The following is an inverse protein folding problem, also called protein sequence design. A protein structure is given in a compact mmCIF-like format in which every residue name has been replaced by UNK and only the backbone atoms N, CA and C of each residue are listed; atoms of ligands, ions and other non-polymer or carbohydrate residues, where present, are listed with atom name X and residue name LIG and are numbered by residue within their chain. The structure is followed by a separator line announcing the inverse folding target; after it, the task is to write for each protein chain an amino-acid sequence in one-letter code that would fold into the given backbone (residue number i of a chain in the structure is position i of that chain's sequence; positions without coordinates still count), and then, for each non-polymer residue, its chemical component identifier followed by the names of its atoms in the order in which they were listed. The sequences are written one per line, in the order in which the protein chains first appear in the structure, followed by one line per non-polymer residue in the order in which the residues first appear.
data_IF_946928361711
#
_entry.id   IF_946928361711
#
_cell.length_a   1.000
_cell.length_b   1.000
_cell.length_c   1.000
_cell.angle_alpha   90.00
_cell.angle_beta   90.00
_cell.angle_gamma   90.00
#
_symmetry.space_group_name_H-M   'P 1'
#
loop_
_entity.id
_entity.type
_entity.pdbx_description
1 polymer ?
#
# COMPACT_ATOMS: atom_id res chain seq x y z
N UNK A 1 10.47 -29.28 -4.59
CA UNK A 1 10.47 -28.25 -5.92
C UNK A 1 9.28 -27.30 -5.95
N UNK A 2 8.78 -26.46 -5.50
CA UNK A 2 7.43 -25.84 -5.84
C UNK A 2 7.99 -24.77 -6.59
N UNK A 3 7.11 -25.03 -8.26
CA UNK A 3 7.40 -24.66 -9.54
C UNK A 3 7.40 -22.39 -8.76
N UNK A 4 8.64 -22.18 -9.70
CA UNK A 4 8.83 -20.44 -9.19
C UNK A 4 7.41 -19.85 -10.08
N UNK A 5 6.86 -20.02 -9.02
CA UNK A 5 5.23 -19.06 -9.41
C UNK A 5 5.88 -17.71 -9.28
N UNK A 6 6.32 -17.11 -10.35
CA UNK A 6 6.48 -15.58 -10.60
C UNK A 6 5.50 -14.75 -10.11
N UNK A 7 5.49 -13.68 -9.60
CA UNK A 7 5.10 -12.97 -8.57
C UNK A 7 4.04 -12.39 -9.30
N UNK A 8 2.77 -11.87 -9.65
CA UNK A 8 1.50 -11.89 -10.41
C UNK A 8 1.99 -10.19 -10.62
N UNK A 9 2.38 -9.54 -9.79
CA UNK A 9 3.13 -7.84 -10.00
C UNK A 9 4.12 -8.08 -11.53
N UNK A 10 5.35 -8.57 -10.77
CA UNK A 10 6.44 -9.13 -11.96
C UNK A 10 5.80 -9.69 -13.31
N UNK A 11 4.70 -10.33 -13.17
CA UNK A 11 4.21 -11.12 -14.43
C UNK A 11 3.24 -9.71 -15.92
N UNK A 12 3.31 -8.69 -14.42
CA UNK A 12 2.62 -7.67 -15.35
C UNK A 12 3.12 -6.37 -15.52
N UNK A 13 4.56 -7.18 -14.94
CA UNK A 13 5.51 -6.63 -15.56
C UNK A 13 6.49 -5.45 -14.40
N UNK A 14 5.57 -5.17 -13.24
CA UNK A 14 5.79 -4.45 -12.45
C UNK A 14 4.98 -3.59 -11.61
N UNK A 15 5.69 -3.01 -10.23
CA UNK A 15 4.27 -2.60 -9.90
C UNK A 15 3.51 -1.59 -10.21
N UNK A 16 4.29 -0.66 -10.39
CA UNK A 16 4.12 0.79 -11.98
C UNK A 16 2.88 0.25 -13.00
N UNK A 17 3.46 -0.56 -13.29
CA UNK A 17 2.19 -1.31 -14.73
C UNK A 17 1.24 -1.64 -14.02
N UNK A 18 0.93 -2.87 -13.18
CA UNK A 18 0.14 -3.41 -12.23
C UNK A 18 -0.86 -1.84 -11.61
N UNK A 19 -0.27 -1.41 -11.28
CA UNK A 19 -1.00 0.21 -10.37
C UNK A 19 -2.01 0.67 -11.80
N UNK A 20 -1.37 0.65 -12.92
CA UNK A 20 -1.92 1.57 -14.21
C UNK A 20 -2.84 1.06 -14.79
N UNK A 21 -3.12 -0.50 -14.63
CA UNK A 21 -4.38 -1.21 -14.86
C UNK A 21 -4.78 -1.05 -13.84
N UNK A 22 -5.06 -1.12 -12.56
CA UNK A 22 -6.29 -0.60 -11.36
C UNK A 22 -6.68 1.00 -12.23
N UNK A 23 -5.99 1.89 -12.13
CA UNK A 23 -6.43 3.23 -11.87
C UNK A 23 -7.10 3.52 -13.65
N UNK A 24 -6.56 2.68 -14.49
CA UNK A 24 -6.80 3.21 -16.30
C UNK A 24 -8.63 2.30 -15.86
N UNK A 25 -8.45 1.29 -15.30
CA UNK A 25 -10.15 0.84 -15.05
C UNK A 25 -11.24 1.39 -14.77
N UNK A 26 -10.36 2.32 -12.98
CA UNK A 26 -11.39 3.24 -12.18
C UNK A 26 -12.51 3.96 -13.32
N UNK A 27 -11.90 4.48 -14.30
CA UNK A 27 -12.45 5.79 -14.95
C UNK A 27 -13.75 5.00 -15.83
N UNK A 28 -13.73 3.72 -16.06
CA UNK A 28 -14.87 2.73 -17.15
C UNK A 28 -15.72 2.57 -16.01
N UNK A 29 -15.22 2.60 -14.88
CA UNK A 29 -16.56 1.84 -13.53
C UNK A 29 -16.55 2.39 -12.52
N UNK A 30 -17.63 3.66 -12.99
CA UNK A 30 -18.72 4.03 -12.27
C UNK A 30 -19.48 3.53 -11.11
N UNK A 31 -19.78 2.25 -11.60
CA UNK A 31 -20.72 1.63 -10.91
C UNK A 31 -19.88 0.48 -10.06
N UNK A 32 -19.83 0.44 -8.70
CA UNK A 32 -19.34 -0.62 -8.15
C UNK A 32 -20.15 -1.92 -8.52
N UNK A 33 -19.07 -2.79 -8.95
CA UNK A 33 -19.42 -4.28 -9.78
C UNK A 33 -18.90 -5.03 -8.92
N UNK A 34 -19.15 -6.04 -7.86
CA UNK A 34 -18.51 -6.61 -6.99
C UNK A 34 -17.51 -7.75 -7.19
N UNK A 35 -17.56 -7.70 -9.22
CA UNK A 35 -16.88 -8.85 -9.83
C UNK A 35 -16.25 -8.10 -11.35
N UNK A 36 -15.67 -7.32 -11.40
CA UNK A 36 -14.74 -6.83 -12.19
C UNK A 36 -13.73 -7.19 -12.32
N UNK A 37 -13.56 -8.26 -13.31
CA UNK A 37 -12.45 -8.67 -14.03
C UNK A 37 -11.60 -8.26 -14.74
N UNK A 38 -10.47 -7.96 -15.37
CA UNK A 38 -10.07 -7.57 -16.20
C UNK A 38 -8.93 -8.45 -17.09
N UNK A 39 -9.08 -8.55 -18.39
CA UNK A 39 -8.15 -9.20 -19.15
C UNK A 39 -6.82 -8.50 -19.38
N UNK A 40 -5.94 -9.42 -19.16
CA UNK A 40 -4.24 -8.72 -19.09
C UNK A 40 -3.60 -9.92 -20.13
N UNK A 41 -3.00 -9.89 -21.07
CA UNK A 41 -2.22 -10.57 -21.88
C UNK A 41 -1.32 -11.65 -21.69
N UNK A 42 -0.38 -11.08 -20.39
CA UNK A 42 0.58 -11.72 -19.55
C UNK A 42 -0.05 -12.83 -18.54
N UNK A 43 -1.13 -12.76 -17.64
CA UNK A 43 -1.63 -12.80 -17.07
C UNK A 43 -2.98 -13.87 -16.68
N UNK A 44 -3.76 -13.48 -17.67
CA UNK A 44 -5.08 -14.06 -18.41
C UNK A 44 -6.30 -12.97 -17.54
N UNK A 45 -7.52 -13.65 -17.00
CA UNK A 45 -8.30 -13.15 -16.56
C UNK A 45 -7.55 -12.53 -14.64
N UNK A 46 -7.74 -11.61 -14.14
CA UNK A 46 -7.47 -11.13 -12.96
C UNK A 46 -8.88 -10.22 -12.68
N UNK A 47 -8.95 -10.77 -11.34
CA UNK A 47 -10.26 -9.83 -10.85
C UNK A 47 -9.35 -8.78 -10.14
N UNK A 48 -10.03 -7.33 -9.97
CA UNK A 48 -9.51 -6.15 -9.76
C UNK A 48 -9.62 -6.71 -8.10
N UNK A 49 -10.52 -7.01 -6.95
CA UNK A 49 -9.77 -6.75 -5.90
C UNK A 49 -8.54 -7.83 -5.50
N UNK A 50 -8.51 -8.42 -6.44
CA UNK A 50 -7.68 -9.43 -6.01
C UNK A 50 -5.89 -8.76 -6.32
N UNK A 51 -6.25 -8.10 -7.60
CA UNK A 51 -4.60 -7.31 -7.97
C UNK A 51 -4.68 -6.30 -6.68
N UNK A 52 -5.62 -5.76 -6.25
CA UNK A 52 -5.72 -4.44 -5.23
C UNK A 52 -4.98 -5.21 -3.94
N UNK A 53 -5.96 -6.06 -3.68
CA UNK A 53 -4.77 -6.77 -2.82
C UNK A 53 -3.21 -7.24 -2.75
N UNK A 54 -3.39 -7.36 -4.07
CA UNK A 54 -1.79 -7.92 -4.29
C UNK A 54 -0.60 -6.93 -4.37
N UNK A 55 -1.19 -5.42 -4.73
CA UNK A 55 -0.62 -4.48 -4.82
C UNK A 55 -0.10 -3.99 -3.36
N UNK A 56 -1.45 -4.50 -2.82
CA UNK A 56 -0.89 -3.53 -1.14
C UNK A 56 -0.06 -4.72 -0.59
N UNK A 57 0.23 -5.90 -0.60
CA UNK A 57 0.59 -7.06 -0.36
C UNK A 57 2.16 -6.92 -0.90
N UNK A 58 2.28 -6.26 -2.11
CA UNK A 58 3.45 -5.82 -2.52
C UNK A 58 4.29 -4.84 -2.03
N UNK A 59 3.33 -3.89 -2.43
CA UNK A 59 4.24 -2.12 -1.33
C UNK A 59 4.47 -2.68 0.17
N UNK A 60 3.50 -3.50 1.04
CA UNK A 60 3.83 -4.22 2.42
C UNK A 60 5.24 -4.77 2.37
N UNK A 61 5.61 -5.62 1.53
CA UNK A 61 7.20 -6.24 1.33
C UNK A 61 8.27 -5.28 0.73
N UNK A 62 8.14 -4.95 0.31
CA UNK A 62 9.04 -3.47 -0.31
C UNK A 62 8.90 -2.24 0.25
N UNK A 63 8.58 -2.10 1.16
CA UNK A 63 8.34 -0.79 2.03
C UNK A 63 8.41 0.35 0.80
N UNK A 64 7.23 0.40 0.05
CA UNK A 64 6.90 1.30 -0.74
C UNK A 64 5.56 2.26 -0.40
N UNK A 65 5.24 3.29 -0.20
CA UNK A 65 4.26 4.25 0.66
C UNK A 65 3.69 5.28 -0.60
N UNK A 66 2.23 5.12 -0.33
CA UNK A 66 1.72 6.20 -1.45
C UNK A 66 0.68 6.64 -0.15
N UNK A 67 0.20 7.90 -0.52
CA UNK A 67 -1.03 8.58 -0.05
C UNK A 67 -2.02 8.02 0.37
N UNK A 68 -2.46 7.60 2.30
CA UNK A 68 -3.34 7.17 2.61
C UNK A 68 -3.16 6.28 3.77
N UNK A 69 -2.12 5.39 2.69
CA UNK A 69 -1.61 4.24 3.57
C UNK A 69 -1.62 4.44 5.56
N UNK A 70 -1.83 3.41 6.32
CA UNK A 70 -1.39 2.66 7.24
C UNK A 70 -0.34 2.74 7.81
N UNK A 71 0.14 3.29 8.64
CA UNK A 71 1.84 2.75 8.89
C UNK A 71 2.03 3.32 10.49
N UNK A 72 2.72 2.47 10.99
CA UNK A 72 3.49 2.30 12.65
C UNK A 72 4.74 2.53 12.37
N UNK A 73 5.33 2.76 13.53
CA UNK A 73 6.64 3.53 13.64
C UNK A 73 7.21 2.06 13.96
N UNK A 74 8.53 1.58 13.70
CA UNK A 74 9.24 0.65 13.75
C UNK A 74 9.50 0.41 15.17
N UNK A 75 10.17 1.63 15.75
CA UNK A 75 10.42 1.73 17.18
C UNK A 75 9.74 1.71 18.33
N UNK A 76 9.57 0.32 18.72
CA UNK A 76 8.68 0.37 20.02
C UNK A 76 8.57 1.35 21.30
N UNK A 77 9.73 2.18 21.10
CA UNK A 77 9.78 3.59 22.20
C UNK A 77 9.01 4.60 22.14
N UNK A 78 8.38 4.39 20.87
CA UNK A 78 7.22 5.43 20.33
C UNK A 78 5.76 4.96 20.89
N UNK A 79 5.41 6.12 21.05
CA UNK A 79 3.58 5.59 21.05
C UNK A 79 2.86 5.20 20.48
N UNK A 80 2.11 3.77 20.74
CA UNK A 80 1.57 2.97 20.00
C UNK A 80 0.45 4.15 18.95
N UNK A 81 0.89 4.44 18.19
CA UNK A 81 -0.06 5.52 17.37
C UNK A 81 -0.07 4.95 16.35
N UNK A 82 -1.16 4.52 15.25
CA UNK A 82 -1.63 5.00 13.81
C UNK A 82 -1.23 6.52 13.04
N UNK A 83 -0.64 6.16 12.18
CA UNK A 83 0.19 7.27 11.65
C UNK A 83 -1.29 6.62 9.93
N UNK A 84 -1.30 7.89 9.05
CA UNK A 84 -1.68 7.93 7.49
C UNK A 84 -0.36 9.14 7.06
N UNK A 85 0.48 8.16 6.07
CA UNK A 85 0.88 8.50 5.26
C UNK A 85 -0.18 9.27 4.25
N UNK A 86 0.44 11.16 4.33
CA UNK A 86 -0.27 11.97 3.41
C UNK A 86 0.52 12.59 2.82
N UNK A 87 1.87 12.93 2.52
CA UNK A 87 2.58 13.48 1.22
C UNK A 87 4.17 12.45 0.97
N UNK A 88 4.39 12.43 0.08
CA UNK A 88 6.15 11.99 -0.08
C UNK A 88 6.73 13.79 -0.24
N UNK A 89 7.36 14.35 0.90
CA UNK A 89 7.77 15.59 0.40
C UNK A 89 9.48 15.48 -0.19
N UNK A 90 9.44 16.23 -1.35
CA UNK A 90 10.97 16.52 -2.16
C UNK A 90 11.98 17.71 -1.37
N UNK A 91 11.22 18.23 -0.50
CA UNK A 91 11.96 18.93 0.75
C UNK A 91 13.30 18.35 1.92
N UNK A 92 13.47 16.79 1.76
CA UNK A 92 14.57 16.55 2.14
C UNK A 92 14.50 14.83 1.70
N UNK A 93 15.12 14.21 1.16
CA UNK A 93 15.33 12.69 0.46
C UNK A 93 15.04 11.69 1.99
N UNK A 94 14.08 10.91 1.58
CA UNK A 94 13.93 9.66 2.08
C UNK A 94 12.55 10.78 3.45
N UNK A 95 11.84 11.33 3.10
CA UNK A 95 10.99 12.30 4.60
C UNK A 95 9.63 12.31 3.72
N UNK A 96 8.67 12.11 4.66
CA UNK A 96 7.28 12.26 4.21
C UNK A 96 6.65 12.88 5.04
N UNK A 97 5.28 13.55 4.88
CA UNK A 97 4.28 14.14 6.40
C UNK A 97 3.58 13.16 6.27
N UNK A 98 3.47 12.76 7.69
CA UNK A 98 2.39 11.74 8.28
C UNK A 98 1.68 12.82 9.05
N UNK A 99 0.14 12.45 9.32
CA UNK A 99 -0.47 12.67 10.22
C UNK A 99 -1.27 11.91 11.16
N UNK A 100 -1.56 11.63 12.79
CA UNK A 100 -2.06 10.53 13.48
C UNK A 100 -2.91 11.24 13.90
N UNK A 101 -4.14 11.76 13.20
CA UNK A 101 -5.14 12.10 13.74
C UNK A 101 -5.61 13.39 14.52
N UNK A 102 -4.65 14.49 14.72
CA UNK A 102 -4.67 15.29 15.07
C UNK A 102 -4.76 16.79 14.45
N UNK A 103 -4.61 16.31 13.11
CA UNK A 103 -4.78 17.77 12.41
C UNK A 103 -3.39 18.21 12.31
N UNK A 104 -2.55 17.49 12.42
CA UNK A 104 -0.56 18.00 12.09
C UNK A 104 -0.15 17.44 11.34
N UNK A 105 0.51 17.79 10.63
CA UNK A 105 1.56 17.12 9.88
C UNK A 105 3.01 17.04 9.84
N UNK A 106 3.55 16.12 10.39
CA UNK A 106 4.62 15.48 10.98
C UNK A 106 5.67 15.04 9.80
N UNK A 107 7.12 15.56 9.49
CA UNK A 107 8.23 14.70 8.55
C UNK A 107 8.66 14.13 9.40
N UNK A 108 8.90 12.70 8.81
CA UNK A 108 9.56 11.91 9.78
C UNK A 108 10.56 11.09 8.21
N UNK A 109 11.78 10.93 8.56
CA UNK A 109 11.77 9.52 7.76
C UNK A 109 11.09 8.39 7.59
N UNK A 110 11.47 7.84 6.19
CA UNK A 110 10.28 6.99 5.92
C UNK A 110 10.67 5.86 6.32
N UNK A 111 12.25 5.54 6.95
CA UNK A 111 12.90 4.14 7.43
C UNK A 111 12.73 4.35 8.74
N UNK A 112 11.75 5.01 9.27
CA UNK A 112 11.40 4.83 10.97
C UNK A 112 9.72 3.96 10.91
N UNK A 113 8.96 3.80 9.80
CA UNK A 113 7.79 3.30 9.67
C UNK A 113 7.72 1.93 9.02
N UNK A 114 7.01 1.32 8.95
CA UNK A 114 6.22 0.07 8.70
C UNK A 114 4.99 0.21 8.29
N UNK A 115 4.50 -0.58 7.18
CA UNK A 115 2.75 -0.90 6.92
C UNK A 115 2.29 -1.31 8.22
N UNK A 116 1.02 -0.83 8.67
CA UNK A 116 0.27 -1.05 9.44
C UNK A 116 -0.27 -2.72 9.00
N UNK A 117 -0.26 -3.64 10.30
CA UNK A 117 -1.20 -5.28 9.61
C UNK A 117 -2.87 -4.40 10.04
N UNK A 118 -3.18 -5.46 9.15
CA UNK A 118 -5.10 -4.96 9.14
C UNK A 118 -5.47 -5.17 11.01
N UNK A 119 -4.54 -5.71 12.14
CA UNK A 119 -5.21 -5.67 13.51
C UNK A 119 -5.19 -4.54 13.87
N UNK A 120 -3.64 -3.96 13.41
CA UNK A 120 -3.27 -2.11 13.94
C UNK A 120 -3.69 -1.14 13.70
N UNK A 121 -5.01 -1.90 11.87
CA UNK A 121 -5.72 -0.77 11.58
C UNK A 121 -7.08 -1.14 12.67
N UNK A 122 -7.57 -2.04 12.46
CA UNK A 122 -8.89 -2.36 13.14
C UNK A 122 -8.80 -1.72 14.67
N UNK A 123 -7.43 -1.81 15.52
CA UNK A 123 -7.72 -1.32 16.94
C UNK A 123 -7.14 0.16 16.84
N UNK A 124 -6.96 0.52 15.37
CA UNK A 124 -6.77 2.09 15.51
C UNK A 124 -5.47 2.43 16.66
N UNK A 125 -4.00 1.59 16.19
CA UNK A 125 -3.03 1.63 17.51
C UNK A 125 -2.13 0.61 17.00
N UNK A 126 -0.55 0.39 17.13
CA UNK A 126 0.55 -0.86 17.06
C UNK A 126 0.10 -1.55 18.60
N UNK A 127 0.36 -3.07 18.17
CA UNK A 127 -0.41 -3.73 19.01
C UNK A 127 0.92 -4.11 18.97
N UNK A 128 2.40 -4.74 19.14
CA UNK A 128 3.36 -4.99 19.73
C UNK A 128 4.18 -4.10 19.83
N UNK A 129 3.80 -3.65 20.90
CA UNK A 129 4.69 -2.84 22.28
C UNK A 129 6.09 -3.40 22.88
#
# INVERSE_FOLDING_TARGET
MKANEMDLIEKLGGYEKAKAIVTQNIKDFEEAVDEVGIYHPSSGWIVHEDLVKELLEYRREHNIYEEGDKVVMISKRCAPKLWTWIHTTNWRPNHSLLDCGENLLYPFSNDEFRHATDAEIDANRRLDL
#
